data_IF_093618801556
#
_entry.id   IF_093618801556
#
_cell.length_a   1.000
_cell.length_b   1.000
_cell.length_c   1.000
_cell.angle_alpha   90.00
_cell.angle_beta   90.00
_cell.angle_gamma   90.00
#
_symmetry.space_group_name_H-M   'P 1'
#
loop_
_entity.id
_entity.type
_entity.pdbx_description
1 polymer ?
#
# COMPACT_ATOMS: atom_id res chain seq x y z
N UNK A 1 -17.27 26.04 -8.33
CA UNK A 1 -16.97 25.86 -9.88
C UNK A 1 -16.51 26.15 -11.22
N UNK A 2 -15.60 26.27 -11.91
CA UNK A 2 -15.58 27.20 -12.81
C UNK A 2 -16.42 26.29 -14.36
N UNK A 3 -17.64 26.71 -15.24
CA UNK A 3 -18.09 26.05 -16.05
C UNK A 3 -17.13 25.33 -16.64
N UNK A 4 -15.91 25.54 -16.82
CA UNK A 4 -14.98 24.60 -17.26
C UNK A 4 -14.97 22.58 -16.46
N UNK A 5 -15.19 22.91 -15.61
CA UNK A 5 -14.98 21.43 -15.17
C UNK A 5 -16.09 20.47 -14.89
N UNK A 6 -17.32 21.12 -16.09
CA UNK A 6 -18.51 20.60 -16.34
C UNK A 6 -18.55 19.93 -17.48
N UNK A 7 -17.50 19.92 -18.07
CA UNK A 7 -17.07 19.45 -19.70
C UNK A 7 -15.34 18.35 -19.76
N UNK A 8 -15.08 18.22 -19.02
CA UNK A 8 -13.58 17.90 -18.72
C UNK A 8 -13.86 16.75 -18.33
N UNK A 9 -13.10 15.67 -19.21
CA UNK A 9 -12.73 14.05 -18.53
C UNK A 9 -12.52 14.11 -17.26
N UNK A 10 -13.15 13.13 -16.47
CA UNK A 10 -12.66 13.19 -15.27
C UNK A 10 -11.74 11.34 -15.19
N UNK A 11 -10.21 11.40 -14.90
CA UNK A 11 -9.92 10.44 -14.69
C UNK A 11 -9.46 10.11 -13.36
N UNK A 12 -9.59 8.82 -13.02
CA UNK A 12 -9.09 8.16 -11.48
C UNK A 12 -8.30 7.57 -11.55
N UNK A 13 -7.19 7.48 -10.70
CA UNK A 13 -6.45 6.86 -10.44
C UNK A 13 -6.32 5.46 -9.37
N UNK A 14 -6.37 4.42 -9.33
CA UNK A 14 -6.64 3.30 -8.75
C UNK A 14 -5.80 2.28 -7.95
N UNK A 15 -4.58 3.14 -8.81
CA UNK A 15 -3.08 1.96 -8.00
C UNK A 15 -3.47 1.47 -7.28
N UNK A 16 -3.52 2.29 -5.91
CA UNK A 16 -3.53 1.79 -4.81
C UNK A 16 -4.87 0.76 -4.34
N UNK A 17 -5.54 0.89 -4.36
CA UNK A 17 -6.94 -0.22 -4.16
C UNK A 17 -7.43 -0.34 -5.02
N UNK A 18 -6.82 -1.00 -6.09
CA UNK A 18 -7.69 -1.83 -7.47
C UNK A 18 -7.68 -2.94 -6.72
N UNK A 19 -7.05 -3.66 -5.87
CA UNK A 19 -7.79 -4.94 -5.32
C UNK A 19 -8.81 -4.98 -4.81
N UNK A 20 -9.08 -3.67 -3.63
CA UNK A 20 -10.13 -3.38 -2.60
C UNK A 20 -11.08 -3.51 -3.61
N UNK A 21 -10.87 -2.93 -4.80
CA UNK A 21 -12.61 -2.35 -5.81
C UNK A 21 -12.77 -3.76 -6.68
N UNK A 22 -11.86 -4.09 -7.19
CA UNK A 22 -12.76 -6.02 -8.06
C UNK A 22 -12.88 -6.34 -6.94
N UNK A 23 -12.41 -6.38 -5.77
CA UNK A 23 -13.56 -7.51 -4.82
C UNK A 23 -14.95 -6.34 -4.05
N UNK A 24 -15.22 -5.48 -4.44
CA UNK A 24 -16.07 -4.85 -3.76
C UNK A 24 -15.77 -3.98 -2.13
N UNK A 25 -14.81 -4.28 -1.99
CA UNK A 25 -14.25 -3.50 -0.48
C UNK A 25 -14.17 -2.19 -0.39
N UNK A 26 -13.70 -1.49 -1.43
CA UNK A 26 -13.82 -0.15 -1.82
C UNK A 26 -14.54 0.09 -2.88
N UNK A 27 -15.29 1.38 -2.82
CA UNK A 27 -16.24 2.05 -4.13
C UNK A 27 -15.51 1.77 -5.09
N UNK A 28 -16.25 1.55 -6.42
CA UNK A 28 -15.44 1.32 -7.90
C UNK A 28 -15.59 3.10 -8.36
N UNK A 29 -15.04 3.23 -9.02
CA UNK A 29 -14.49 4.62 -10.06
C UNK A 29 -15.64 4.35 -10.88
N UNK A 30 -16.22 3.61 -11.41
CA UNK A 30 -16.72 3.04 -12.55
C UNK A 30 -18.50 3.36 -11.99
N UNK A 31 -19.27 3.65 -12.51
CA UNK A 31 -19.59 4.77 -13.60
C UNK A 31 -18.95 5.73 -13.53
N UNK A 32 -18.54 6.46 -12.79
CA UNK A 32 -18.47 7.95 -12.54
C UNK A 32 -17.31 8.66 -13.27
N UNK A 33 -16.02 7.72 -13.54
CA UNK A 33 -14.98 8.47 -14.14
C UNK A 33 -14.92 7.61 -15.64
N UNK A 34 -14.61 8.52 -16.63
CA UNK A 34 -14.28 8.35 -18.31
C UNK A 34 -13.19 7.33 -18.46
N UNK A 35 -12.20 8.21 -17.48
CA UNK A 35 -10.52 7.40 -17.73
C UNK A 35 -10.39 7.03 -16.48
N UNK A 36 -10.08 5.61 -16.22
CA UNK A 36 -9.83 4.73 -15.19
C UNK A 36 -7.75 4.25 -14.87
N UNK A 37 -6.99 4.46 -14.25
CA UNK A 37 -5.84 4.34 -14.31
C UNK A 37 -5.37 3.27 -13.53
N UNK A 38 -4.46 2.21 -13.32
CA UNK A 38 -4.35 1.54 -12.03
C UNK A 38 -2.74 0.68 -12.71
N UNK A 39 -1.94 0.50 -11.46
CA UNK A 39 -1.20 -1.00 -11.42
C UNK A 39 -1.27 -1.98 -11.52
N UNK A 40 -0.62 -2.94 -11.90
CA UNK A 40 -0.89 -4.32 -11.61
C UNK A 40 -0.12 -5.20 -10.31
N UNK A 41 0.98 -4.22 -10.01
CA UNK A 41 1.68 -4.98 -8.78
C UNK A 41 1.52 -4.69 -7.42
N UNK A 42 0.34 -3.44 -6.77
CA UNK A 42 0.02 -3.20 -5.44
C UNK A 42 -0.97 -4.15 -5.18
N UNK A 43 -2.27 -3.76 -4.49
CA UNK A 43 -3.29 -4.77 -3.54
C UNK A 43 -3.83 -5.68 -5.08
N UNK A 44 -3.40 -5.40 -6.59
CA UNK A 44 -3.78 -6.62 -7.39
C UNK A 44 -2.79 -7.80 -7.37
N UNK A 45 -1.82 -7.38 -6.56
CA UNK A 45 -0.71 -9.00 -6.70
C UNK A 45 -0.41 -9.42 -7.49
N UNK A 46 -0.44 -8.59 -8.93
CA UNK A 46 0.46 -8.86 -9.75
C UNK A 46 1.70 -8.61 -10.31
N UNK A 47 2.24 -8.83 -11.27
CA UNK A 47 3.62 -8.51 -11.94
C UNK A 47 3.65 -6.79 -12.06
N UNK A 48 4.74 -5.95 -12.49
CA UNK A 48 4.96 -4.38 -12.24
C UNK A 48 4.41 -4.32 -14.00
N UNK A 49 3.72 -3.34 -13.90
CA UNK A 49 3.04 -2.75 -14.86
C UNK A 49 2.05 -1.94 -14.55
N UNK A 50 1.32 -1.35 -15.64
CA UNK A 50 0.32 -0.43 -15.77
C UNK A 50 -0.41 -0.75 -16.50
N UNK A 51 -2.27 0.24 -16.51
CA UNK A 51 -3.38 -0.30 -17.35
C UNK A 51 -3.99 0.62 -17.55
N UNK A 52 -5.20 0.84 -17.97
CA UNK A 52 -5.63 1.73 -18.13
C UNK A 52 -7.20 1.49 -18.89
N UNK A 53 -8.13 1.63 -18.31
CA UNK A 53 -9.23 1.47 -18.70
C UNK A 53 -10.47 2.45 -18.95
N UNK A 54 -11.20 2.46 -20.11
CA UNK A 54 -12.44 3.14 -20.22
C UNK A 54 -13.61 2.64 -21.27
N UNK A 55 -14.90 3.32 -20.86
CA UNK A 55 -16.11 2.43 -21.64
C UNK A 55 -15.59 3.23 -23.01
N UNK A 56 -15.57 4.50 -23.45
CA UNK A 56 -15.27 5.07 -24.55
C UNK A 56 -14.37 4.77 -25.96
N UNK A 57 -14.93 4.12 -26.26
CA UNK A 57 -14.50 3.59 -27.53
C UNK A 57 -13.35 4.75 -28.34
N UNK A 58 -13.84 6.07 -28.23
CA UNK A 58 -13.26 7.01 -28.86
C UNK A 58 -11.65 7.39 -28.09
N UNK A 59 -12.10 7.26 -26.43
CA UNK A 59 -11.58 7.56 -25.79
C UNK A 59 -10.15 6.08 -25.57
N UNK A 60 -10.88 5.13 -25.83
CA UNK A 60 -9.64 3.96 -25.81
C UNK A 60 -8.76 4.19 -26.99
N UNK A 61 -9.24 4.21 -28.31
CA UNK A 61 -8.71 4.44 -29.71
C UNK A 61 -7.01 5.75 -29.23
N UNK A 62 -7.63 6.85 -29.10
CA UNK A 62 -6.83 7.97 -28.30
C UNK A 62 -6.10 7.39 -27.48
N UNK A 63 -6.50 6.90 -26.40
CA UNK A 63 -5.06 6.11 -25.83
C UNK A 63 -4.32 5.47 -26.05
N UNK A 64 -5.02 4.03 -26.62
CA UNK A 64 -3.69 3.28 -27.72
C UNK A 64 -2.84 3.96 -28.33
N UNK A 65 -3.33 5.04 -29.40
CA UNK A 65 -2.12 5.27 -30.14
C UNK A 65 -1.46 6.42 -28.90
N UNK A 66 -1.89 6.76 -27.89
CA UNK A 66 -1.23 7.48 -27.54
C UNK A 66 0.27 6.85 -26.51
N UNK A 67 -0.50 5.44 -26.36
CA UNK A 67 0.53 4.61 -25.48
C UNK A 67 1.48 4.14 -26.81
N UNK A 68 0.93 3.15 -27.68
CA UNK A 68 2.08 2.60 -28.88
C UNK A 68 1.34 3.43 -30.50
N UNK A 69 2.66 3.96 -30.98
CA UNK A 69 4.21 3.85 -30.97
C UNK A 69 4.05 5.30 -30.03
N UNK A 70 3.11 6.29 -29.28
CA UNK A 70 3.60 7.36 -28.81
C UNK A 70 4.26 7.60 -27.68
N UNK A 71 4.66 6.87 -26.67
CA UNK A 71 5.23 6.64 -25.63
C UNK A 71 5.91 5.72 -25.44
N UNK A 72 5.30 4.31 -25.57
CA UNK A 72 6.23 3.05 -25.37
C UNK A 72 6.42 2.15 -27.15
N UNK A 73 7.20 1.01 -26.49
CA UNK A 73 7.15 0.30 -27.64
C UNK A 73 7.01 -1.03 -28.12
N UNK A 74 7.36 -2.16 -28.37
CA UNK A 74 6.85 -3.82 -28.02
C UNK A 74 6.78 -4.13 -26.48
N UNK A 75 5.81 -4.39 -26.19
CA UNK A 75 5.66 -4.99 -24.41
C UNK A 75 6.37 -5.89 -24.66
N UNK A 76 6.48 -6.37 -22.78
CA UNK A 76 7.01 -7.49 -22.34
C UNK A 76 6.20 -8.61 -22.21
N UNK A 77 6.02 -9.65 -23.15
CA UNK A 77 4.96 -10.38 -22.96
C UNK A 77 5.11 -11.40 -21.52
N UNK A 78 6.70 -11.78 -21.26
CA UNK A 78 6.23 -12.23 -19.74
C UNK A 78 5.26 -11.37 -18.98
N UNK A 79 5.70 -10.20 -18.72
CA UNK A 79 4.77 -9.32 -18.46
C UNK A 79 2.96 -9.30 -18.08
N UNK A 80 3.47 -9.37 -19.78
CA UNK A 80 1.30 -10.01 -20.12
C UNK A 80 1.29 -11.19 -19.68
N UNK A 81 1.72 -11.43 -19.74
CA UNK A 81 1.45 -13.21 -19.25
C UNK A 81 1.15 -13.35 -17.59
N UNK A 82 2.14 -12.44 -17.00
CA UNK A 82 1.93 -12.75 -15.69
C UNK A 82 0.57 -11.33 -14.80
N UNK A 83 0.15 -10.71 -15.93
CA UNK A 83 -1.14 -10.09 -15.63
C UNK A 83 -2.36 -11.21 -16.23
N UNK A 84 -2.21 -11.57 -17.01
CA UNK A 84 -3.26 -12.37 -17.17
C UNK A 84 -3.64 -13.64 -16.39
N UNK A 85 -2.50 -13.91 -15.49
CA UNK A 85 -2.29 -15.03 -13.97
C UNK A 85 -3.08 -14.45 -13.13
N UNK A 86 -2.49 -12.76 -12.67
CA UNK A 86 -3.13 -12.40 -11.81
C UNK A 86 -4.29 -11.95 -11.78
N UNK A 87 -5.26 -11.17 -12.74
CA UNK A 87 -5.99 -11.00 -12.81
C UNK A 87 -7.01 -12.38 -13.30
N UNK A 88 -7.07 -13.51 -13.89
CA UNK A 88 -7.62 -15.10 -13.05
C UNK A 88 -7.68 -14.95 -12.40
N UNK A 89 -6.44 -15.08 -10.84
CA UNK A 89 -6.57 -14.99 -9.28
C UNK A 89 -7.12 -14.10 -8.75
N UNK A 90 -7.61 -12.56 -9.41
CA UNK A 90 -8.22 -11.96 -8.80
C UNK A 90 -9.61 -12.08 -9.14
N UNK A 91 -10.19 -13.04 -9.82
CA UNK A 91 -11.62 -13.66 -10.21
C UNK A 91 -12.32 -14.52 -9.18
N UNK A 92 -10.85 -15.05 -8.12
CA UNK A 92 -11.69 -16.34 -7.71
C UNK A 92 -11.92 -15.55 -6.45
N UNK A 93 -13.01 -16.46 -5.35
CA UNK A 93 -13.06 -16.07 -4.50
C UNK A 93 -12.02 -16.25 -2.94
N UNK A 94 -11.09 -16.60 -3.27
CA UNK A 94 -10.15 -16.25 -2.47
C UNK A 94 -9.20 -15.59 -2.39
N UNK A 95 -9.24 -14.66 -3.48
CA UNK A 95 -9.17 -13.07 -3.70
C UNK A 95 -9.62 -12.01 -3.03
N UNK A 96 -10.64 -12.83 -2.80
CA UNK A 96 -11.84 -11.79 -1.66
C UNK A 96 -11.54 -11.84 -0.68
N UNK A 97 -11.54 -12.73 -0.19
CA UNK A 97 -11.05 -13.10 1.48
C UNK A 97 -9.36 -12.85 1.75
N UNK A 98 -8.46 -13.11 1.02
CA UNK A 98 -7.39 -12.27 0.61
C UNK A 98 -7.42 -10.46 1.54
N UNK A 99 -8.77 -10.28 0.35
CA UNK A 99 -8.29 -8.28 0.66
C UNK A 99 -9.20 -8.12 2.18
N UNK A 100 -10.18 -9.03 2.21
CA UNK A 100 -10.86 -8.84 3.83
C UNK A 100 -10.01 -9.22 4.46
N UNK A 101 -8.89 -9.73 4.79
CA UNK A 101 -7.74 -9.78 5.12
C UNK A 101 -6.79 -8.62 5.14
N UNK A 102 -6.44 -8.41 3.94
CA UNK A 102 -5.86 -7.31 3.74
C UNK A 102 -6.30 -5.70 4.58
N UNK A 103 -7.50 -5.56 4.82
CA UNK A 103 -8.31 -4.80 4.84
C UNK A 103 -8.26 -4.76 6.76
N UNK A 104 -8.82 -6.42 7.30
CA UNK A 104 -8.56 -6.48 9.04
C UNK A 104 -7.15 -6.53 9.92
N UNK A 105 -6.02 -6.89 8.94
CA UNK A 105 -4.47 -6.81 9.44
C UNK A 105 -4.30 -5.01 9.25
N UNK A 106 -4.80 -3.96 8.19
CA UNK A 106 -4.24 -3.03 8.32
C UNK A 106 -4.97 -2.42 9.42
N UNK A 107 -6.23 -2.77 9.86
CA UNK A 107 -7.26 -1.89 11.26
C UNK A 107 -6.20 -2.51 12.62
N UNK A 108 -6.42 -4.03 12.62
CA UNK A 108 -5.58 -4.13 13.36
C UNK A 108 -3.93 -3.52 13.82
N UNK A 109 -2.84 -3.71 13.03
CA UNK A 109 -1.61 -2.72 12.45
C UNK A 109 -1.70 -1.45 13.32
N UNK A 110 -3.03 -0.95 12.49
CA UNK A 110 -3.31 0.69 13.25
C UNK A 110 -3.42 0.52 14.54
N UNK A 111 -4.08 -0.55 15.60
CA UNK A 111 -4.85 -0.35 16.97
C UNK A 111 -3.24 -0.40 17.33
N UNK A 112 -2.02 -1.75 16.75
CA UNK A 112 -1.22 -1.62 17.52
C UNK A 112 -0.25 -0.33 17.56
N UNK A 113 -0.28 0.27 16.55
CA UNK A 113 0.09 1.80 16.48
C UNK A 113 -0.22 2.43 17.53
N UNK A 114 -1.42 2.33 17.79
CA UNK A 114 -2.17 3.43 18.95
C UNK A 114 -1.74 3.21 19.52
N UNK A 115 -2.13 2.08 20.03
CA UNK A 115 -1.63 1.05 21.69
C UNK A 115 -0.26 1.47 22.11
N UNK A 116 1.01 1.06 21.32
CA UNK A 116 2.03 1.86 21.40
C UNK A 116 2.11 3.50 21.15
N UNK A 117 1.34 3.97 21.36
CA UNK A 117 1.16 5.53 21.90
C UNK A 117 1.75 6.74 20.18
N UNK A 118 1.80 5.90 19.21
CA UNK A 118 1.73 6.90 17.97
C UNK A 118 0.17 7.42 17.82
N UNK A 119 0.27 7.92 16.50
CA UNK A 119 -0.95 8.58 16.03
C UNK A 119 -1.23 8.26 14.94
N UNK A 120 -2.40 8.05 14.22
CA UNK A 120 -2.89 7.86 12.82
C UNK A 120 -3.57 9.10 12.67
N UNK A 121 -2.68 9.67 11.26
CA UNK A 121 -3.47 10.73 10.60
C UNK A 121 -4.83 11.04 10.65
N UNK A 122 -5.64 9.96 10.25
CA UNK A 122 -6.88 9.73 9.65
C UNK A 122 -7.79 8.64 10.90
N UNK A 123 -7.17 8.93 12.06
CA UNK A 123 -7.59 8.40 13.46
C UNK A 123 -7.92 6.55 13.18
N UNK A 124 -7.80 6.14 11.88
CA UNK A 124 -7.87 4.74 11.54
C UNK A 124 -7.89 4.60 10.27
N UNK A 125 -8.02 3.50 9.78
CA UNK A 125 -7.98 3.19 8.48
C UNK A 125 -9.09 1.98 8.44
N UNK A 126 -9.70 2.26 7.01
CA UNK A 126 -10.74 1.19 6.63
C UNK A 126 -10.57 0.66 4.53
N UNK A 127 -9.13 0.86 4.48
CA UNK A 127 -8.53 0.01 3.34
C UNK A 127 -7.11 -0.47 4.10
N UNK A 128 -5.96 -1.01 2.81
CA UNK A 128 -4.59 -1.55 3.21
C UNK A 128 -3.30 -0.47 3.67
N UNK A 129 -3.40 0.20 4.08
CA UNK A 129 -2.64 1.91 4.44
C UNK A 129 -2.85 2.37 5.82
N UNK A 130 -1.88 2.53 6.66
CA UNK A 130 -2.06 3.68 7.51
C UNK A 130 -0.70 4.62 7.45
N UNK A 131 -1.04 5.87 7.77
CA UNK A 131 -0.34 6.90 7.75
C UNK A 131 -0.21 7.30 9.09
N UNK A 132 1.00 7.34 9.96
CA UNK A 132 1.50 7.25 10.95
C UNK A 132 2.36 8.50 11.21
N UNK A 133 1.69 9.31 12.06
CA UNK A 133 2.18 10.87 12.79
C UNK A 133 3.09 10.48 13.79
N UNK A 134 4.36 10.93 13.23
CA UNK A 134 5.61 10.73 13.86
C UNK A 134 5.80 11.52 15.16
N UNK A 135 4.92 12.53 15.29
CA UNK A 135 5.12 14.23 16.44
C UNK A 135 4.98 13.89 17.86
N UNK A 136 4.18 12.79 18.21
CA UNK A 136 4.65 11.90 19.73
C UNK A 136 5.23 11.66 20.09
N UNK A 137 6.31 11.19 18.86
CA UNK A 137 8.02 10.18 19.81
C UNK A 137 9.03 11.69 19.10
N UNK A 138 8.93 12.72 18.72
CA UNK A 138 9.97 13.67 18.31
C UNK A 138 10.61 12.93 17.06
N UNK A 139 10.06 11.90 16.29
CA UNK A 139 11.58 11.69 15.22
C UNK A 139 11.04 11.87 13.78
N UNK A 140 11.91 11.97 13.15
CA UNK A 140 11.29 12.38 11.81
C UNK A 140 11.04 11.30 10.88
N UNK A 141 10.66 11.72 9.66
CA UNK A 141 9.98 10.66 8.97
C UNK A 141 10.86 9.91 8.34
N UNK A 142 12.10 10.37 7.81
CA UNK A 142 13.23 9.70 7.57
C UNK A 142 14.28 9.14 8.43
N UNK A 143 13.99 9.42 10.02
CA UNK A 143 15.22 8.99 10.82
C UNK A 143 14.22 7.48 10.90
N UNK A 144 13.28 7.62 11.59
CA UNK A 144 12.27 6.40 11.86
C UNK A 144 11.97 5.36 10.07
N UNK A 145 12.29 5.83 9.00
CA UNK A 145 12.51 5.49 8.07
C UNK A 145 14.32 4.04 8.01
N UNK A 146 14.99 5.21 8.82
CA UNK A 146 15.96 4.26 8.80
C UNK A 146 16.39 3.24 10.03
N UNK A 147 15.82 3.33 11.38
CA UNK A 147 15.26 3.03 12.34
C UNK A 147 14.63 1.19 12.18
N UNK A 148 13.37 1.53 11.41
CA UNK A 148 12.64 0.57 11.06
C UNK A 148 13.53 0.00 10.08
N UNK A 149 14.30 0.05 9.14
CA UNK A 149 15.16 -0.42 8.17
C UNK A 149 15.62 -1.91 8.81
N UNK A 150 16.46 -0.95 9.86
CA UNK A 150 17.33 -1.53 11.00
C UNK A 150 16.74 -2.78 11.49
N UNK A 151 15.84 -2.27 11.94
CA UNK A 151 14.72 -3.61 12.54
C UNK A 151 14.31 -4.81 11.83
N UNK A 152 14.21 -4.47 10.41
CA UNK A 152 13.80 -5.38 9.48
C UNK A 152 12.56 -4.77 8.95
N UNK A 153 11.64 -3.50 9.38
CA UNK A 153 10.71 -3.37 9.27
C UNK A 153 10.65 -2.41 8.20
N UNK A 154 10.34 -2.54 6.92
CA UNK A 154 10.13 -1.52 5.86
C UNK A 154 9.33 -0.86 5.78
N UNK A 155 9.36 0.90 5.78
CA UNK A 155 8.57 1.14 5.61
C UNK A 155 8.62 2.91 4.78
N UNK A 156 8.16 3.72 4.36
CA UNK A 156 8.52 4.91 3.81
C UNK A 156 8.41 5.92 4.44
N UNK A 157 8.92 7.01 4.57
CA UNK A 157 8.79 8.54 5.17
C UNK A 157 7.62 8.92 4.57
N UNK A 158 6.49 10.24 4.77
CA UNK A 158 5.22 10.32 4.06
C UNK A 158 5.39 11.72 4.96
N UNK A 159 4.27 12.92 4.00
CA UNK A 159 4.06 14.02 4.73
C UNK A 159 2.88 13.63 5.10
N UNK A 160 2.52 14.59 5.98
CA UNK A 160 1.01 14.84 6.71
C UNK A 160 0.34 16.29 6.03
N UNK A 161 -1.05 16.26 6.61
CA UNK A 161 -1.66 17.59 5.96
C UNK A 161 -0.91 18.32 7.13
N UNK A 162 -0.87 19.59 6.51
CA UNK A 162 -0.08 20.77 7.19
C UNK A 162 1.58 20.68 7.43
N UNK A 163 2.11 19.72 6.59
CA UNK A 163 3.62 19.38 6.83
C UNK A 163 4.71 20.20 7.10
N UNK A 164 5.32 20.66 8.21
CA UNK A 164 5.58 21.85 8.88
C UNK A 164 7.13 21.58 8.19
N UNK A 165 7.99 20.27 7.85
CA UNK A 165 9.34 19.57 7.35
C UNK A 165 8.83 19.68 6.13
N UNK A 166 10.10 19.63 5.13
CA UNK A 166 10.72 19.57 4.38
C UNK A 166 10.16 17.92 3.57
N UNK A 167 10.56 17.58 2.33
CA UNK A 167 9.51 16.57 1.94
C UNK A 167 10.94 15.66 1.53
N UNK A 168 11.55 16.01 2.03
CA UNK A 168 12.92 14.76 2.56
C UNK A 168 13.21 14.37 3.61
N UNK A 169 12.64 15.58 4.67
CA UNK A 169 12.67 14.57 5.96
C UNK A 169 11.05 14.06 6.30
N UNK A 170 10.10 14.80 6.13
CA UNK A 170 8.70 15.01 6.83
C UNK A 170 8.55 14.22 8.39
N UNK A 171 7.21 14.54 8.59
CA UNK A 171 6.61 13.70 9.85
C UNK A 171 5.87 12.38 10.46
N UNK A 172 6.12 11.88 9.36
CA UNK A 172 5.25 10.44 9.18
C UNK A 172 6.16 9.84 8.30
N UNK A 173 5.08 8.68 8.96
CA UNK A 173 5.48 7.31 7.76
C UNK A 173 4.47 6.55 7.89
N UNK A 174 4.11 5.76 6.09
CA UNK A 174 3.34 4.76 5.86
C UNK A 174 3.48 3.61 6.12
N UNK A 175 2.90 2.76 6.34
CA UNK A 175 2.62 0.95 6.56
C UNK A 175 1.47 0.49 5.81
N UNK A 176 1.37 -0.58 5.83
CA UNK A 176 0.55 -1.23 5.18
C UNK A 176 0.54 -3.03 5.40
N UNK A 177 -0.49 -3.63 5.19
CA UNK A 177 -0.94 -4.73 5.35
C UNK A 177 -0.62 -6.49 4.20
N UNK A 178 -0.81 -5.76 2.61
CA UNK A 178 -1.31 -6.20 1.72
C UNK A 178 0.30 -7.12 1.67
N UNK A 179 0.74 -6.85 1.63
CA UNK A 179 2.43 -7.93 1.79
C UNK A 179 2.22 -8.99 3.07
N UNK A 180 2.57 -8.55 4.38
CA UNK A 180 2.61 -9.45 4.87
C UNK A 180 1.44 -10.10 4.94
N UNK A 181 -0.01 -9.97 4.41
CA UNK A 181 -1.27 -10.69 4.47
C UNK A 181 -1.17 -11.70 3.00
N UNK A 182 -0.35 -11.33 2.26
CA UNK A 182 0.04 -12.78 1.32
C UNK A 182 1.22 -13.66 2.03
N UNK A 183 1.84 -13.09 2.87
CA UNK A 183 2.66 -14.19 3.65
C UNK A 183 2.11 -14.56 4.40
N UNK A 184 0.80 -14.69 4.70
CA UNK A 184 -0.15 -15.40 5.80
C UNK A 184 0.09 -14.70 7.01
N UNK A 185 0.74 -13.31 7.33
CA UNK A 185 0.43 -13.01 8.84
C UNK A 185 -1.03 -12.55 9.05
N UNK A 186 -1.12 -12.40 10.04
CA UNK A 186 -2.46 -12.58 11.12
C UNK A 186 -3.00 -11.28 11.41
N UNK A 187 -4.06 -10.95 12.03
CA UNK A 187 -4.32 -9.88 12.41
C UNK A 187 -3.57 -9.34 13.88
N UNK A 188 -3.20 -10.21 14.74
CA UNK A 188 -2.61 -10.43 16.09
C UNK A 188 -1.51 -10.35 15.79
N UNK A 189 -0.61 -10.64 14.89
CA UNK A 189 1.02 -10.49 14.41
C UNK A 189 0.98 -9.24 13.63
N UNK A 190 -0.33 -8.37 13.03
CA UNK A 190 0.05 -7.38 12.41
C UNK A 190 -0.04 -5.94 13.77
N UNK A 191 -0.64 -7.02 14.92
CA UNK A 191 -1.11 -5.53 16.24
C UNK A 191 0.39 -5.63 16.72
N UNK A 192 0.88 -6.71 16.97
CA UNK A 192 2.21 -7.01 17.47
C UNK A 192 3.48 -6.22 16.61
N UNK A 193 3.02 -6.27 15.44
CA UNK A 193 4.03 -5.65 14.59
C UNK A 193 4.01 -3.86 14.39
N UNK A 194 2.33 -3.62 14.71
CA UNK A 194 2.45 -2.14 14.91
C UNK A 194 3.26 -1.52 16.49
N UNK A 195 3.19 -2.39 17.83
CA UNK A 195 3.22 -2.40 19.07
C UNK A 195 5.16 -2.00 18.55
N UNK A 196 5.99 -3.29 17.79
CA UNK A 196 7.42 -3.30 17.52
C UNK A 196 7.39 -1.98 16.77
N UNK A 197 6.90 -1.57 15.84
CA UNK A 197 7.06 0.06 15.30
C UNK A 197 7.03 0.78 16.10
N UNK A 198 6.22 0.80 17.04
CA UNK A 198 6.59 2.26 17.90
C UNK A 198 7.30 2.13 19.03
N UNK A 199 7.46 0.67 19.41
CA UNK A 199 8.59 0.37 20.46
C UNK A 199 10.02 1.24 19.93
N UNK A 200 10.36 0.75 18.65
CA UNK A 200 11.84 1.29 17.77
C UNK A 200 11.55 2.87 17.96
N UNK A 201 10.74 3.52 17.37
CA UNK A 201 10.44 5.05 17.29
C UNK A 201 10.57 5.76 18.54
N UNK A 202 9.77 5.63 20.02
CA UNK A 202 9.40 5.73 21.23
C UNK A 202 11.31 5.60 21.56
N UNK A 203 12.15 4.55 20.95
CA UNK A 203 13.82 4.58 22.33
C UNK A 203 14.70 4.55 20.49
N UNK A 204 14.53 5.75 19.71
CA UNK A 204 15.89 5.81 19.00
C UNK A 204 16.79 5.67 19.28
N UNK A 205 17.54 6.19 20.01
CA UNK A 205 18.49 5.84 20.64
C UNK A 205 19.25 4.60 21.39
N UNK A 206 18.09 3.92 21.59
CA UNK A 206 18.38 2.45 22.61
C UNK A 206 18.74 1.39 21.47
N UNK A 207 20.17 1.15 21.18
CA UNK A 207 20.47 0.08 20.49
C UNK A 207 19.80 -1.94 20.88
N UNK A 208 19.75 -1.95 22.19
CA UNK A 208 19.28 -2.87 22.66
C UNK A 208 17.97 -2.92 22.56
N UNK A 209 17.49 -1.96 22.23
CA UNK A 209 15.30 -2.31 21.80
C UNK A 209 15.72 -2.65 21.06
N UNK A 210 16.44 -1.67 19.55
CA UNK A 210 16.08 -2.00 18.39
C UNK A 210 17.09 -3.44 17.71
N UNK A 211 17.79 -4.21 18.55
CA UNK A 211 18.66 -5.68 18.31
C UNK A 211 17.21 -6.70 18.98
N UNK A 212 16.49 -6.05 19.57
CA UNK A 212 15.46 -7.05 20.23
C UNK A 212 14.29 -7.02 19.62
N UNK A 213 14.19 -6.26 18.78
CA UNK A 213 12.72 -5.76 17.67
C UNK A 213 13.42 -6.76 16.64
N UNK A 214 14.43 -6.18 16.19
CA UNK A 214 14.69 -7.37 15.18
C UNK A 214 15.43 -8.54 15.09
N UNK A 215 15.40 -9.35 16.18
CA UNK A 215 15.16 -10.71 16.34
C UNK A 215 14.16 -11.15 16.45
N UNK A 216 12.83 -10.30 17.29
CA UNK A 216 11.28 -10.62 17.25
C UNK A 216 10.77 -10.57 15.34
N UNK A 217 10.96 -9.69 15.28
CA UNK A 217 10.59 -9.72 13.52
C UNK A 217 11.61 -10.56 12.69
N UNK A 218 12.45 -11.08 12.82
CA UNK A 218 13.50 -12.34 12.15
C UNK A 218 12.56 -14.05 12.57
N UNK A 219 12.32 -13.65 13.94
CA UNK A 219 11.21 -14.90 13.88
C UNK A 219 9.80 -15.04 13.43
N UNK A 220 9.45 -13.80 13.33
CA UNK A 220 8.09 -13.72 12.51
C UNK A 220 7.99 -13.82 11.13
N UNK A 221 9.43 -13.21 10.71
CA UNK A 221 9.71 -14.17 9.17
C UNK A 221 10.35 -15.24 9.31
N UNK A 222 10.77 -15.59 9.59
CA UNK A 222 10.65 -17.58 10.32
C UNK A 222 9.74 -18.26 9.90
N UNK A 223 8.75 -17.56 10.77
CA UNK A 223 7.01 -18.41 10.40
C UNK A 223 6.52 -18.05 9.06
N UNK A 224 6.94 -17.10 8.53
CA UNK A 224 5.98 -16.36 6.84
C UNK A 224 7.34 -16.76 5.99
N UNK A 225 7.57 -17.98 5.23
CA UNK A 225 8.74 -17.35 4.62
C UNK A 225 7.88 -17.07 3.01
N UNK A 226 8.70 -16.32 2.82
CA UNK A 226 8.44 -15.97 0.93
C UNK A 226 8.60 -17.62 0.26
N UNK A 227 8.00 -17.98 -0.73
CA UNK A 227 8.02 -18.57 -1.41
C UNK A 227 8.20 -20.28 -0.85
N UNK A 228 7.38 -20.97 0.10
CA UNK A 228 7.67 -22.18 1.00
C UNK A 228 6.97 -22.93 -0.03
N UNK A 229 8.69 -23.62 -0.22
CA UNK A 229 8.80 -24.69 -0.82
C UNK A 229 9.53 -24.76 -2.43
N UNK A 230 10.21 -23.58 -2.30
CA UNK A 230 11.18 -23.83 -3.47
C UNK A 230 12.65 -23.49 -2.47
#
# INVERSE_FOLDING_TARGET
>A
GSEMCIRDSLMIDMAHIAGLVATGAHPSPFPHADVVTSTSHKTLRGPRGGFILTNDEELARAIDKAVFPGTQGGPLMHVIAGKAVAFGEALQPSFAEYIDNVVANAAALGEGLVQGGLRLVSGGTDNHLCLVDLTPADVTGKDAEHLLDAAGLTVNKNSIPGEPRSPFVTSSIRVGSAAGTTRGFTADEFREIGGLIARVVFNADDEGVLAAVRARVDELLEAHPLYPGL
#
